data_IF_982289090577
#
_entry.id   IF_982289090577
#
_cell.length_a   1.000
_cell.length_b   1.000
_cell.length_c   1.000
_cell.angle_alpha   90.00
_cell.angle_beta   90.00
_cell.angle_gamma   90.00
#
_symmetry.space_group_name_H-M   'P 1'
#
loop_
_entity.id
_entity.type
_entity.pdbx_description
1 polymer ?
#
# COMPACT_ATOMS: atom_id res chain seq x y z
N UNK A 1 7.57 -10.00 4.84
CA UNK A 1 6.72 -9.72 5.48
C UNK A 1 6.00 -10.32 6.02
N UNK A 2 5.96 -10.68 7.33
CA UNK A 2 5.14 -11.73 8.34
C UNK A 2 3.93 -11.45 8.99
N UNK A 3 3.13 -11.40 8.17
CA UNK A 3 1.47 -10.64 8.95
C UNK A 3 0.49 -10.63 7.25
N UNK A 4 -0.63 -11.09 7.35
CA UNK A 4 -1.57 -10.99 6.21
C UNK A 4 -1.28 -12.52 5.71
N UNK A 5 -1.38 -13.35 6.70
CA UNK A 5 -1.16 -15.00 6.53
C UNK A 5 -2.68 -14.98 5.91
N UNK A 6 -3.85 -15.01 7.14
CA UNK A 6 -5.03 -14.99 6.56
C UNK A 6 -6.21 -13.94 6.57
N UNK A 7 -6.97 -14.02 6.15
CA UNK A 7 -7.80 -13.19 5.45
C UNK A 7 -9.34 -13.11 4.79
N UNK A 8 -10.01 -12.63 4.21
CA UNK A 8 -11.06 -13.32 4.00
C UNK A 8 -11.47 -13.94 2.51
N UNK A 9 -10.35 -13.41 1.97
CA UNK A 9 -9.87 -14.83 0.45
C UNK A 9 -9.21 -16.30 1.03
N UNK A 10 -9.21 -16.50 2.05
CA UNK A 10 -9.45 -18.09 2.57
C UNK A 10 -10.39 -18.67 2.66
N UNK A 11 -11.62 -18.28 2.37
CA UNK A 11 -13.37 -18.59 2.12
C UNK A 11 -12.57 -18.93 0.55
N UNK A 12 -13.47 -20.22 0.70
CA UNK A 12 -13.23 -21.30 -0.61
C UNK A 12 -12.19 -21.83 -1.12
N UNK A 13 -10.61 -21.55 -0.14
CA UNK A 13 -9.68 -22.12 -0.26
C UNK A 13 -9.18 -23.37 -0.06
N UNK A 14 -9.29 -24.29 -0.46
CA UNK A 14 -8.83 -25.70 -0.31
C UNK A 14 -8.12 -26.08 0.86
N UNK A 15 -7.30 -25.31 1.32
CA UNK A 15 -6.08 -25.70 2.21
C UNK A 15 -6.53 -25.08 3.56
N UNK A 16 -7.05 -23.81 3.82
CA UNK A 16 -7.13 -23.01 4.64
C UNK A 16 -8.39 -23.01 5.13
N UNK A 17 -9.24 -23.34 4.19
CA UNK A 17 -11.35 -22.74 4.45
C UNK A 17 -11.26 -21.36 5.56
N UNK A 18 -12.44 -20.84 5.50
CA UNK A 18 -12.86 -19.61 6.01
C UNK A 18 -12.86 -19.70 7.87
N UNK A 19 -11.78 -20.36 8.22
CA UNK A 19 -11.30 -20.17 9.95
C UNK A 19 -10.91 -18.83 10.05
N UNK A 20 -11.59 -19.00 11.64
CA UNK A 20 -11.19 -17.33 12.28
C UNK A 20 -9.41 -18.38 12.99
N UNK A 21 -8.84 -17.40 11.84
CA UNK A 21 -7.12 -17.45 12.15
C UNK A 21 -6.57 -15.98 12.54
N UNK A 22 -5.70 -15.83 13.03
CA UNK A 22 -4.46 -15.02 13.05
C UNK A 22 -3.89 -14.63 12.18
N UNK A 23 -4.09 -13.10 11.33
CA UNK A 23 -2.78 -12.97 10.18
C UNK A 23 -1.87 -12.93 10.82
N UNK A 24 -1.26 -13.04 11.90
CA UNK A 24 0.04 -12.53 12.43
C UNK A 24 0.68 -13.77 13.47
N UNK A 25 -0.16 -14.96 13.55
CA UNK A 25 0.13 -16.37 14.11
C UNK A 25 1.72 -16.75 14.15
N UNK A 26 2.30 -16.43 15.12
CA UNK A 26 3.91 -16.38 15.35
C UNK A 26 4.30 -17.89 14.89
N UNK A 27 3.51 -18.97 15.47
CA UNK A 27 3.94 -20.33 15.17
C UNK A 27 4.08 -20.79 13.52
N UNK A 28 2.92 -20.17 12.63
CA UNK A 28 3.05 -20.02 11.38
C UNK A 28 4.01 -19.29 10.46
N UNK A 29 4.21 -17.80 11.12
CA UNK A 29 5.68 -16.77 10.84
C UNK A 29 6.80 -17.88 11.30
N UNK A 30 6.76 -18.70 12.17
CA UNK A 30 8.49 -19.55 12.16
C UNK A 30 8.19 -20.54 11.17
N UNK A 31 7.13 -21.26 10.72
CA UNK A 31 7.15 -22.23 9.72
C UNK A 31 7.37 -21.06 8.30
N UNK A 32 7.31 -20.59 8.28
CA UNK A 32 7.58 -19.18 6.95
C UNK A 32 8.87 -19.22 7.11
N UNK A 33 9.77 -18.61 8.04
CA UNK A 33 11.03 -18.39 8.20
C UNK A 33 12.02 -19.53 7.96
N UNK A 34 11.61 -20.97 7.84
CA UNK A 34 12.09 -21.76 7.92
C UNK A 34 12.56 -21.80 6.50
N UNK A 35 11.55 -21.35 5.34
CA UNK A 35 12.13 -21.46 4.70
C UNK A 35 13.43 -20.37 4.15
N UNK A 36 13.69 -19.43 4.61
CA UNK A 36 15.31 -18.96 4.47
C UNK A 36 16.31 -19.14 4.76
N UNK A 37 16.19 -20.23 6.18
CA UNK A 37 17.22 -20.85 6.51
C UNK A 37 17.58 -22.03 5.93
N UNK A 38 17.13 -23.13 5.16
CA UNK A 38 16.73 -23.76 4.11
C UNK A 38 17.39 -23.46 3.04
N UNK A 39 17.42 -21.89 2.62
CA UNK A 39 18.61 -21.60 1.16
C UNK A 39 19.44 -20.52 2.37
N UNK A 40 20.27 -21.05 2.95
CA UNK A 40 21.72 -20.49 3.79
C UNK A 40 20.99 -19.26 3.79
N UNK A 41 20.22 -18.10 4.26
CA UNK A 41 20.07 -16.99 4.22
C UNK A 41 20.26 -16.76 5.87
N UNK A 42 21.18 -15.70 5.73
CA UNK A 42 21.60 -15.44 7.32
C UNK A 42 20.64 -14.91 8.16
N UNK A 43 20.12 -15.06 9.51
CA UNK A 43 19.20 -14.07 10.38
C UNK A 43 19.66 -12.75 10.22
N UNK A 44 21.03 -12.30 10.31
CA UNK A 44 21.40 -11.07 10.50
C UNK A 44 20.63 -10.12 9.37
N UNK A 45 20.55 -11.01 7.83
CA UNK A 45 20.00 -10.15 7.21
C UNK A 45 18.04 -10.08 7.12
N UNK A 46 17.66 -10.97 8.31
CA UNK A 46 15.89 -10.54 8.55
C UNK A 46 15.87 -9.80 9.39
N UNK A 47 14.39 -8.94 8.54
CA UNK A 47 13.91 -8.26 9.87
C UNK A 47 12.05 -8.84 9.94
N UNK A 48 12.06 -8.95 11.24
CA UNK A 48 10.74 -9.75 11.72
C UNK A 48 9.27 -8.23 11.41
N UNK A 49 8.76 -8.79 10.45
CA UNK A 49 7.44 -7.67 10.04
C UNK A 49 6.47 -7.77 11.32
N UNK A 50 5.69 -6.35 11.77
CA UNK A 50 4.94 -6.82 12.43
C UNK A 50 3.80 -5.79 12.13
N UNK A 51 2.11 -5.88 12.47
CA UNK A 51 1.68 -5.09 11.69
C UNK A 51 0.84 -4.38 12.95
N UNK A 52 0.82 -3.18 12.71
CA UNK A 52 0.03 -1.65 13.67
C UNK A 52 -1.85 -1.93 12.94
N UNK A 53 -2.57 -3.11 12.97
CA UNK A 53 -3.47 -3.36 12.26
C UNK A 53 -4.37 -4.84 12.76
N UNK A 54 -5.36 -5.22 13.23
CA UNK A 54 -6.16 -6.45 12.95
C UNK A 54 -6.42 -6.94 11.21
N UNK A 55 -6.64 -8.23 11.62
CA UNK A 55 -7.80 -8.67 10.69
C UNK A 55 -9.05 -9.39 11.41
N UNK A 56 -10.44 -9.11 10.78
CA UNK A 56 -11.56 -8.93 11.57
C UNK A 56 -12.36 -9.84 10.75
N UNK A 57 -13.36 -10.14 10.92
CA UNK A 57 -13.87 -11.30 10.54
C UNK A 57 -15.88 -10.81 11.61
N UNK A 58 -16.69 -11.58 10.54
CA UNK A 58 -18.42 -11.72 11.42
C UNK A 58 -18.62 -13.11 11.55
N UNK A 59 -18.23 -13.80 12.79
CA UNK A 59 -18.34 -14.86 12.94
C UNK A 59 -19.72 -16.42 12.76
N UNK A 60 -19.91 -17.09 12.26
CA UNK A 60 -20.42 -17.88 11.75
C UNK A 60 -21.56 -18.32 13.06
N UNK A 61 -21.20 -18.35 14.23
CA UNK A 61 -21.49 -18.59 15.21
C UNK A 61 -20.85 -18.21 16.32
N UNK A 62 -21.82 -17.25 17.20
CA UNK A 62 -21.45 -16.66 18.42
C UNK A 62 -21.29 -17.68 19.67
N UNK A 63 -21.51 -18.23 19.56
CA UNK A 63 -20.99 -19.85 20.39
C UNK A 63 -19.46 -20.48 20.20
N UNK A 64 -19.19 -19.70 18.86
CA UNK A 64 -17.95 -20.57 19.13
C UNK A 64 -16.93 -19.43 17.94
N UNK A 65 -16.08 -18.72 18.96
CA UNK A 65 -15.47 -17.87 18.91
C UNK A 65 -13.63 -18.18 19.02
N UNK A 66 -13.29 -19.17 18.76
CA UNK A 66 -12.07 -19.78 19.01
C UNK A 66 -11.25 -19.61 18.13
N UNK A 67 -9.73 -19.43 17.92
CA UNK A 67 -9.27 -19.67 16.65
C UNK A 67 -9.63 -21.25 15.94
N UNK A 68 -10.00 -21.44 14.96
CA UNK A 68 -10.39 -22.39 13.99
C UNK A 68 -11.69 -22.60 13.58
N UNK A 69 -12.24 -21.89 14.82
CA UNK A 69 -13.56 -21.88 14.26
C UNK A 69 -13.69 -21.21 12.90
N UNK A 70 -15.40 -21.25 12.35
CA UNK A 70 -15.52 -20.60 11.37
C UNK A 70 -16.00 -18.93 11.12
N UNK A 71 -15.57 -18.59 9.95
CA UNK A 71 -16.51 -17.36 9.68
C UNK A 71 -17.77 -16.79 8.52
N UNK A 72 -18.52 -16.27 9.00
CA UNK A 72 -19.49 -16.19 7.99
C UNK A 72 -19.04 -14.90 6.78
N UNK A 73 -18.58 -13.88 7.24
CA UNK A 73 -18.04 -12.76 6.14
C UNK A 73 -16.98 -12.24 6.89
N UNK A 74 -16.30 -11.28 5.96
CA UNK A 74 -15.43 -10.37 6.99
C UNK A 74 -15.92 -9.64 7.45
N UNK A 75 -15.28 -8.79 8.32
CA UNK A 75 -15.67 -7.69 9.95
C UNK A 75 -16.10 -6.25 9.14
N UNK A 76 -16.70 -6.12 9.56
CA UNK A 76 -17.28 -5.05 9.11
C UNK A 76 -16.42 -3.65 9.46
N UNK A 77 -16.45 -2.33 8.20
CA UNK A 77 -15.34 -1.67 7.73
C UNK A 77 -15.99 -0.42 9.11
N UNK A 78 -14.94 0.04 9.28
CA UNK A 78 -14.48 0.70 10.68
C UNK A 78 -14.38 2.79 9.79
N UNK A 79 -14.96 3.46 10.94
CA UNK A 79 -14.68 4.87 10.56
C UNK A 79 -13.60 5.58 9.22
N UNK A 80 -12.37 4.99 10.39
CA UNK A 80 -10.82 5.08 9.61
C UNK A 80 -10.09 4.39 8.29
N UNK A 81 -9.93 3.05 8.62
CA UNK A 81 -10.10 2.36 7.71
C UNK A 81 -10.45 2.12 6.27
N UNK A 82 -11.70 2.11 7.17
CA UNK A 82 -13.11 2.08 5.47
C UNK A 82 -12.82 1.18 4.27
N UNK A 83 -12.41 -0.16 5.30
CA UNK A 83 -12.01 -0.93 4.69
C UNK A 83 -12.84 -2.25 5.60
N UNK A 84 -13.63 -3.24 4.83
CA UNK A 84 -13.79 -4.58 5.56
C UNK A 84 -12.60 -5.65 5.71
N UNK A 85 -12.52 -6.16 7.22
CA UNK A 85 -11.78 -6.91 7.85
C UNK A 85 -10.49 -5.77 7.93
N UNK A 86 -10.28 -4.96 8.05
CA UNK A 86 -8.84 -4.77 8.17
C UNK A 86 -9.36 -3.20 9.45
N UNK A 87 -8.46 -3.85 10.76
CA UNK A 87 -9.11 -2.66 11.53
C UNK A 87 -7.80 -2.14 12.00
N UNK A 88 -7.39 -0.73 12.08
CA UNK A 88 -6.57 -0.49 12.70
C UNK A 88 -6.24 -0.27 13.95
N UNK A 89 -5.14 -0.31 14.70
CA UNK A 89 -4.60 0.09 15.90
C UNK A 89 -5.73 0.85 16.68
N UNK A 90 -5.46 2.03 16.33
CA UNK A 90 -6.37 3.40 16.79
C UNK A 90 -8.27 2.86 16.63
N UNK A 91 -8.52 2.23 15.79
CA UNK A 91 -9.62 1.59 15.99
C UNK A 91 -10.25 0.54 16.92
N UNK A 92 -8.92 -0.24 17.12
CA UNK A 92 -9.28 -1.18 18.26
C UNK A 92 -8.84 -0.66 19.89
N UNK A 93 -8.59 0.78 19.77
CA UNK A 93 -8.52 1.63 20.63
C UNK A 93 -9.71 2.24 21.08
N UNK A 94 -10.39 2.56 20.10
CA UNK A 94 -11.69 3.06 20.07
C UNK A 94 -13.07 2.21 20.54
N UNK A 95 -12.85 0.46 20.20
CA UNK A 95 -13.70 -0.52 20.59
C UNK A 95 -13.20 -0.76 22.48
N UNK A 96 -12.35 -0.60 22.79
CA UNK A 96 -11.95 -0.65 23.87
C UNK A 96 -12.37 0.55 25.14
N UNK A 97 -12.48 1.36 24.20
CA UNK A 97 -12.98 3.23 24.98
C UNK A 97 -14.36 3.31 25.17
N UNK A 98 -15.11 2.46 24.10
CA UNK A 98 -16.26 2.74 23.57
C UNK A 98 -17.00 1.16 24.57
N UNK A 99 -16.69 0.06 24.62
CA UNK A 99 -16.63 -0.96 25.07
C UNK A 99 -16.38 -2.08 25.98
N UNK A 100 -16.74 -2.07 27.40
CA UNK A 100 -15.91 -2.77 28.04
C UNK A 100 -15.90 -4.10 28.18
N UNK A 101 -14.92 -4.76 27.10
CA UNK A 101 -14.54 -5.82 26.37
C UNK A 101 -13.26 -6.04 26.77
N UNK A 102 -12.56 -7.32 27.12
CA UNK A 102 -11.41 -7.79 27.36
C UNK A 102 -11.14 -8.83 26.33
N UNK A 103 -9.62 -8.55 25.84
CA UNK A 103 -9.26 -9.31 24.70
C UNK A 103 -8.60 -10.82 25.44
N UNK A 104 -8.50 -12.19 24.77
CA UNK A 104 -7.77 -13.12 25.28
C UNK A 104 -6.15 -12.89 24.53
N UNK A 105 -5.57 -13.45 25.47
CA UNK A 105 -4.15 -13.26 24.96
C UNK A 105 -3.68 -15.00 24.70
N UNK A 106 -3.14 -15.30 23.15
CA UNK A 106 -2.35 -16.68 23.22
C UNK A 106 -1.31 -16.62 22.81
N UNK A 107 -0.73 -17.06 23.85
CA UNK A 107 0.79 -17.09 24.26
C UNK A 107 1.75 -17.25 23.29
N UNK A 108 1.28 -18.79 22.93
CA UNK A 108 1.86 -19.63 21.90
C UNK A 108 2.17 -19.08 20.47
N UNK A 109 0.96 -18.75 19.86
CA UNK A 109 0.53 -18.13 19.13
C UNK A 109 0.90 -16.32 18.75
N UNK A 110 1.32 -15.90 19.97
CA UNK A 110 1.56 -14.57 20.28
C UNK A 110 0.98 -13.62 19.59
N UNK A 111 -0.54 -13.99 19.90
CA UNK A 111 -1.79 -12.60 19.15
C UNK A 111 -2.57 -12.45 20.19
N UNK A 112 -3.67 -11.29 19.73
CA UNK A 112 -4.90 -11.40 20.87
C UNK A 112 -5.98 -11.54 20.05
N UNK A 113 -7.33 -11.61 20.62
CA UNK A 113 -8.13 -11.70 20.04
C UNK A 113 -9.54 -11.49 21.06
N UNK A 114 -10.20 -10.45 20.14
CA UNK A 114 -10.93 -9.68 20.69
C UNK A 114 -12.75 -10.16 20.53
N UNK A 115 -13.66 -10.46 21.08
CA UNK A 115 -15.15 -10.49 20.44
C UNK A 115 -15.56 -9.07 20.94
N UNK A 116 -16.42 -8.79 19.67
CA UNK A 116 -17.09 -7.36 20.29
C UNK A 116 -18.37 -7.09 19.61
N UNK A 117 -19.26 -6.42 19.85
CA UNK A 117 -20.28 -5.90 19.15
C UNK A 117 -21.58 -7.30 18.61
N UNK A 118 -21.48 -8.12 19.49
CA UNK A 118 -22.08 -9.50 19.70
C UNK A 118 -21.71 -10.90 18.39
N UNK A 119 -21.15 -10.21 17.35
CA UNK A 119 -20.72 -11.15 16.06
C UNK A 119 -19.15 -10.85 15.29
N UNK A 120 -18.63 -9.65 15.90
CA UNK A 120 -17.36 -9.62 15.41
C UNK A 120 -16.31 -10.00 15.85
N UNK A 121 -15.41 -10.53 15.31
CA UNK A 121 -13.93 -10.44 15.69
C UNK A 121 -13.09 -10.14 15.55
N UNK A 122 -11.95 -10.08 16.12
CA UNK A 122 -10.72 -9.17 15.58
C UNK A 122 -8.78 -10.00 16.42
N UNK A 123 -8.40 -10.67 14.93
CA UNK A 123 -6.67 -10.76 15.49
C UNK A 123 -6.02 -10.11 15.77
N UNK A 124 -5.19 -9.31 17.04
CA UNK A 124 -4.63 -8.36 16.73
C UNK A 124 -3.29 -8.45 17.19
N UNK A 125 -2.36 -7.43 17.33
CA UNK A 125 -1.12 -7.28 18.39
C UNK A 125 -1.14 -6.27 18.96
N UNK A 126 -0.81 -6.45 20.06
CA UNK A 126 -0.13 -5.09 21.16
C UNK A 126 1.09 -5.41 21.78
N UNK A 127 1.21 -4.81 22.88
CA UNK A 127 2.43 -4.73 23.86
C UNK A 127 2.58 -6.05 24.61
N UNK A 128 1.79 -6.66 24.73
CA UNK A 128 2.00 -8.19 25.19
C UNK A 128 2.86 -8.97 24.09
N UNK A 129 1.69 -9.06 22.70
CA UNK A 129 2.48 -10.15 21.79
C UNK A 129 3.65 -8.99 20.66
N UNK A 130 3.87 -7.94 20.88
CA UNK A 130 5.24 -7.09 20.84
C UNK A 130 6.07 -7.47 21.45
N UNK A 131 6.06 -7.68 22.77
CA UNK A 131 7.29 -8.11 23.83
C UNK A 131 7.29 -9.54 23.04
N UNK A 132 6.75 -10.65 23.30
CA UNK A 132 6.84 -12.30 22.57
C UNK A 132 7.65 -12.05 21.06
N UNK A 133 7.13 -11.40 20.23
CA UNK A 133 7.42 -11.46 18.57
C UNK A 133 9.22 -10.79 18.47
N UNK A 134 9.19 -9.90 19.62
CA UNK A 134 10.60 -9.33 19.89
C UNK A 134 11.52 -10.34 20.70
N UNK A 135 11.28 -11.01 21.44
CA UNK A 135 12.16 -11.75 22.42
C UNK A 135 11.95 -12.86 21.55
N UNK A 136 11.34 -13.67 20.65
CA UNK A 136 11.20 -14.70 19.24
C UNK A 136 12.53 -14.07 18.54
N UNK A 137 12.39 -12.98 17.91
CA UNK A 137 13.28 -12.03 16.60
C UNK A 137 15.00 -12.28 17.25
N UNK A 138 15.30 -11.74 18.71
CA UNK A 138 16.13 -11.95 19.61
C UNK A 138 16.69 -13.29 19.67
N UNK A 139 15.95 -14.44 19.98
CA UNK A 139 16.52 -15.58 20.09
C UNK A 139 16.59 -16.35 18.47
N UNK A 140 15.95 -15.78 17.35
CA UNK A 140 16.72 -16.16 16.40
C UNK A 140 17.71 -15.32 15.64
N UNK A 141 18.76 -14.29 16.60
CA UNK A 141 19.56 -13.22 15.60
C UNK A 141 18.98 -12.74 14.78
N UNK A 142 17.64 -12.69 14.50
CA UNK A 142 16.74 -11.52 13.45
C UNK A 142 17.43 -9.96 13.36
N UNK A 143 17.68 -9.25 12.38
CA UNK A 143 18.37 -8.27 12.54
C UNK A 143 17.80 -6.99 13.25
N UNK A 144 16.30 -7.56 13.55
CA UNK A 144 15.27 -6.20 13.91
C UNK A 144 13.96 -6.58 13.43
N UNK A 145 13.27 -5.71 14.12
CA UNK A 145 11.56 -5.55 13.53
C UNK A 145 11.59 -4.54 12.70
N UNK A 146 10.16 -4.58 11.93
CA UNK A 146 9.39 -3.60 10.75
C UNK A 146 8.22 -3.49 11.32
N UNK A 147 7.51 -2.38 11.15
CA UNK A 147 6.11 -2.28 11.44
C UNK A 147 5.22 -1.64 10.29
N UNK A 148 4.16 -2.29 10.00
CA UNK A 148 3.31 -2.04 9.16
C UNK A 148 1.77 -1.02 9.61
N UNK A 149 1.14 0.06 9.72
CA UNK A 149 2.66 0.98 9.44
C UNK A 149 2.14 2.23 11.01
N UNK A 150 3.09 3.12 10.99
CA UNK A 150 3.21 3.72 11.49
C UNK A 150 1.68 5.06 11.73
N UNK A 151 1.40 5.32 10.58
CA UNK A 151 0.00 5.84 10.36
C UNK A 151 -1.17 4.65 11.00
N UNK A 152 -0.78 3.93 11.15
CA UNK A 152 -2.48 3.37 11.51
C UNK A 152 -2.41 3.16 13.71
N UNK A 153 -1.03 3.30 13.65
CA UNK A 153 -1.19 3.76 15.60
C UNK A 153 -1.90 5.31 15.89
N UNK A 154 -2.03 4.46 17.12
CA UNK A 154 -2.81 6.25 17.90
C UNK A 154 -2.40 7.35 17.83
N UNK A 155 -2.86 8.37 18.15
CA UNK A 155 -2.36 9.93 18.37
C UNK A 155 -1.07 10.35 19.08
N UNK A 156 -1.21 9.39 20.23
CA UNK A 156 -0.20 9.60 21.37
C UNK A 156 0.74 8.11 21.24
N UNK A 157 0.99 7.53 19.90
CA UNK A 157 1.94 6.41 19.40
C UNK A 157 2.64 5.46 20.28
N UNK A 158 1.09 4.85 20.84
CA UNK A 158 1.39 3.93 21.85
C UNK A 158 1.36 2.58 21.93
N UNK A 159 1.13 2.34 20.47
CA UNK A 159 1.98 0.80 20.00
C UNK A 159 3.20 1.27 19.14
N UNK A 160 3.99 2.01 19.10
CA UNK A 160 4.85 2.42 18.87
C UNK A 160 5.83 2.60 20.05
N UNK A 161 5.60 3.23 20.75
CA UNK A 161 5.80 3.37 22.48
C UNK A 161 6.38 1.38 23.03
N UNK A 162 4.89 0.88 22.81
CA UNK A 162 5.35 -0.50 23.43
C UNK A 162 6.02 -1.37 22.64
N UNK A 163 5.78 -0.93 21.23
CA UNK A 163 7.31 -1.78 20.35
C UNK A 163 8.61 -1.06 20.63
N UNK A 164 9.16 0.14 21.13
CA UNK A 164 9.98 0.47 21.27
C UNK A 164 10.66 -0.32 22.60
N UNK A 165 9.69 -0.34 23.73
CA UNK A 165 9.79 -0.75 24.90
C UNK A 165 10.48 -2.75 24.62
N UNK A 166 9.58 -2.94 24.06
CA UNK A 166 9.85 -4.54 23.49
C UNK A 166 11.14 -4.75 22.67
N UNK A 167 11.44 -4.19 21.67
CA UNK A 167 12.83 -3.83 21.26
C UNK A 167 13.90 -3.65 21.98
N UNK A 168 13.45 -2.99 23.64
CA UNK A 168 14.87 -2.48 24.36
C UNK A 168 15.48 -1.75 23.62
N UNK A 169 14.42 -0.50 23.08
CA UNK A 169 15.26 0.88 22.09
C UNK A 169 14.58 2.19 22.78
N UNK A 170 15.70 3.01 23.05
CA UNK A 170 15.68 4.19 23.72
C UNK A 170 14.64 4.72 22.43
N UNK A 171 13.49 5.20 23.03
CA UNK A 171 12.84 6.37 21.87
C UNK A 171 12.30 7.54 22.34
N UNK A 172 12.56 8.42 22.33
CA UNK A 172 12.00 9.62 22.25
C UNK A 172 10.54 9.56 21.06
N UNK A 173 9.51 9.82 21.61
CA UNK A 173 8.27 10.08 21.12
C UNK A 173 8.18 11.11 20.29
N UNK A 174 8.76 11.47 19.12
CA UNK A 174 8.07 13.00 18.59
C UNK A 174 6.54 12.56 18.51
N UNK A 175 6.01 13.63 19.69
CA UNK A 175 4.90 14.07 19.63
C UNK A 175 4.59 14.61 18.28
N UNK A 176 3.31 13.88 17.52
CA UNK A 176 2.99 15.17 16.75
C UNK A 176 2.62 16.29 17.81
N UNK A 177 2.98 17.52 17.59
CA UNK A 177 2.87 18.32 18.31
C UNK A 177 1.57 19.15 17.88
N UNK A 178 1.05 19.24 19.23
CA UNK A 178 -0.73 19.48 18.95
C UNK A 178 -0.99 20.95 18.52
N UNK A 179 -0.73 21.07 17.24
CA UNK A 179 -0.86 21.91 17.06
C UNK A 179 -2.08 21.91 16.12
N UNK A 180 -3.06 22.65 16.96
CA UNK A 180 -4.30 22.83 16.92
C UNK A 180 -4.56 23.77 15.78
N UNK A 181 -3.17 23.70 15.06
CA UNK A 181 -3.80 24.24 13.21
C UNK A 181 -2.60 23.44 12.48
N UNK A 182 -3.40 22.48 12.30
CA UNK A 182 -3.23 21.78 11.04
C UNK A 182 -3.44 22.53 10.00
N UNK A 183 -2.71 23.58 9.80
CA UNK A 183 -3.09 24.54 8.21
C UNK A 183 -2.95 23.53 6.87
N UNK A 184 -3.60 23.20 6.44
CA UNK A 184 -4.06 22.39 5.11
C UNK A 184 -3.24 23.24 4.25
N UNK A 185 -2.09 23.55 4.04
CA UNK A 185 -2.00 23.52 3.08
C UNK A 185 -2.25 22.75 1.55
N UNK A 186 -2.87 23.00 1.45
CA UNK A 186 -3.27 22.03 0.08
C UNK A 186 -3.01 22.82 -1.07
N UNK A 187 -1.67 22.63 -1.15
CA UNK A 187 -0.92 22.90 -2.61
C UNK A 187 -1.28 22.17 -3.87
N UNK A 188 -2.14 22.51 -4.43
CA UNK A 188 -3.27 21.25 -5.58
C UNK A 188 -1.65 21.80 -6.89
N UNK A 189 -1.34 20.67 -6.75
CA UNK A 189 -0.11 20.44 -7.83
C UNK A 189 -0.82 20.15 -9.44
N UNK A 190 -1.38 20.19 -10.05
CA UNK A 190 -2.09 20.05 -11.29
C UNK A 190 -0.73 19.18 -12.27
N UNK A 191 -0.53 17.77 -12.09
CA UNK A 191 0.03 16.80 -12.67
C UNK A 191 -0.34 16.74 -13.88
N UNK A 192 -0.06 16.41 -14.89
CA UNK A 192 -0.80 15.76 -16.22
C UNK A 192 -0.59 14.24 -15.81
N UNK A 193 -1.60 13.42 -16.51
CA UNK A 193 -1.95 12.15 -16.21
C UNK A 193 -2.97 11.47 -17.95
N UNK A 194 -2.48 10.41 -17.14
CA UNK A 194 -2.81 9.39 -18.81
C UNK A 194 -4.65 9.03 -18.32
N UNK A 195 -5.67 9.24 -19.16
CA UNK A 195 -6.99 8.30 -18.80
C UNK A 195 -6.84 7.17 -18.59
N UNK A 196 -8.12 6.38 -18.07
CA UNK A 196 -8.52 4.82 -18.53
C UNK A 196 -8.59 5.14 -20.58
N UNK A 197 -8.54 3.47 -21.07
CA UNK A 197 -9.03 3.00 -22.11
C UNK A 197 -9.79 3.41 -22.49
N UNK A 198 -10.05 4.45 -23.95
CA UNK A 198 -10.73 4.65 -24.33
C UNK A 198 -11.36 6.32 -24.24
N UNK A 199 -11.45 6.66 -22.90
CA UNK A 199 -11.77 7.69 -22.37
C UNK A 199 -10.85 8.85 -22.88
N UNK A 200 -11.84 10.03 -22.68
CA UNK A 200 -11.63 11.02 -23.83
C UNK A 200 -10.88 12.34 -22.08
N UNK A 201 -10.06 13.04 -22.40
CA UNK A 201 -9.77 13.83 -21.21
C UNK A 201 -10.66 14.85 -20.58
N UNK A 202 -10.37 14.46 -18.80
CA UNK A 202 -11.91 15.25 -17.71
C UNK A 202 -12.08 16.49 -18.43
N UNK A 203 -13.29 17.59 -17.93
CA UNK A 203 -13.55 18.36 -18.65
C UNK A 203 -12.91 19.43 -18.43
N UNK A 204 -12.35 20.29 -18.75
CA UNK A 204 -11.44 21.36 -18.74
C UNK A 204 -9.68 21.14 -18.83
N UNK A 205 -9.29 19.59 -19.16
CA UNK A 205 -8.06 19.54 -19.89
C UNK A 205 -7.81 18.97 -21.02
N UNK A 206 -7.02 19.58 -21.24
CA UNK A 206 -6.26 19.62 -22.83
C UNK A 206 -5.80 17.87 -22.88
N UNK A 207 -5.50 17.09 -24.32
CA UNK A 207 -4.90 16.39 -24.48
C UNK A 207 -3.96 17.11 -25.20
N UNK A 208 -2.73 16.38 -24.64
CA UNK A 208 -0.99 16.72 -24.92
C UNK A 208 -0.76 16.68 -26.48
N UNK A 209 -0.20 17.70 -27.33
CA UNK A 209 0.11 17.46 -28.84
C UNK A 209 1.27 16.77 -28.85
N UNK A 210 1.55 15.87 -29.94
CA UNK A 210 2.34 15.31 -30.57
C UNK A 210 3.51 16.72 -31.32
N UNK A 211 4.50 16.46 -30.65
CA UNK A 211 5.33 17.86 -31.05
C UNK A 211 6.83 17.62 -31.49
N UNK A 212 7.13 16.39 -31.96
CA UNK A 212 8.54 16.09 -32.60
C UNK A 212 8.17 16.19 -34.44
N UNK A 213 9.77 15.91 -34.43
CA UNK A 213 9.75 16.22 -36.21
C UNK A 213 8.73 15.19 -36.94
N UNK A 214 7.86 13.88 -36.23
CA UNK A 214 7.77 12.91 -37.19
C UNK A 214 6.35 13.11 -36.87
N UNK A 215 5.61 13.67 -35.79
CA UNK A 215 4.59 14.32 -35.46
C UNK A 215 3.32 14.41 -36.72
N UNK A 216 2.65 13.98 -37.23
CA UNK A 216 1.14 14.47 -38.27
C UNK A 216 0.37 15.72 -37.27
N UNK A 217 -0.32 16.87 -38.36
CA UNK A 217 -0.75 17.77 -38.43
C UNK A 217 -2.17 16.66 -37.00
N UNK A 218 -1.58 17.88 -35.39
CA UNK A 218 -2.84 17.11 -34.50
C UNK A 218 -3.23 16.00 -33.94
N UNK A 219 -1.76 14.95 -33.95
CA UNK A 219 -1.66 14.05 -33.44
C UNK A 219 -1.18 14.33 -32.12
N UNK A 220 -1.82 13.55 -31.27
CA UNK A 220 -2.03 13.84 -29.95
C UNK A 220 -0.72 12.28 -29.30
N UNK A 221 -0.13 12.59 -27.92
CA UNK A 221 0.01 11.90 -26.88
C UNK A 221 -0.50 10.57 -26.48
N UNK A 222 -0.78 9.21 -27.05
CA UNK A 222 -1.38 8.62 -26.61
C UNK A 222 -0.79 7.09 -26.61
N UNK A 223 -1.42 6.12 -25.70
CA UNK A 223 -0.77 4.81 -25.85
C UNK A 223 -1.58 4.00 -25.66
N UNK A 224 -0.73 2.65 -26.53
CA UNK A 224 -2.04 1.75 -26.84
C UNK A 224 -1.89 0.35 -25.84
N UNK A 225 -0.45 0.48 -25.17
CA UNK A 225 0.20 -0.85 -24.44
C UNK A 225 -1.30 -0.97 -23.52
N UNK A 226 -1.74 -2.06 -23.22
CA UNK A 226 -2.40 -2.79 -22.09
C UNK A 226 -4.23 -2.26 -21.93
N UNK A 227 -4.35 -1.43 -23.39
CA UNK A 227 -5.79 -1.75 -23.36
C UNK A 227 -6.66 -2.91 -24.36
N UNK A 228 -5.76 -3.82 -24.80
CA UNK A 228 -6.40 -5.04 -25.57
C UNK A 228 -7.12 -4.78 -26.55
N UNK A 229 -6.72 -3.92 -27.50
CA UNK A 229 -7.64 -3.46 -28.56
C UNK A 229 -9.21 -2.95 -27.99
N UNK A 230 -9.06 -2.67 -26.77
CA UNK A 230 -10.42 -1.75 -26.56
C UNK A 230 -10.41 -0.34 -26.60
N UNK A 231 -9.33 0.38 -26.87
CA UNK A 231 -8.88 1.52 -27.20
C UNK A 231 -7.50 2.37 -27.08
N UNK A 232 -7.48 2.95 -26.44
CA UNK A 232 -6.26 3.97 -26.59
C UNK A 232 -6.35 4.98 -24.97
N UNK A 233 -4.95 5.54 -23.92
CA UNK A 233 -5.08 6.06 -23.29
C UNK A 233 -4.42 7.30 -23.62
N UNK A 234 -5.02 8.52 -23.25
CA UNK A 234 -4.89 9.85 -23.59
C UNK A 234 -3.94 10.57 -22.65
N UNK A 235 -2.94 10.98 -23.16
CA UNK A 235 -2.08 12.20 -21.98
C UNK A 235 -2.82 13.62 -22.14
N UNK A 236 -2.88 14.06 -20.68
CA UNK A 236 -4.34 15.06 -20.35
C UNK A 236 -2.87 16.13 -19.41
N UNK A 237 -3.25 17.19 -19.79
CA UNK A 237 -2.98 18.34 -18.87
C UNK A 237 -3.83 19.53 -18.83
N UNK A 238 -3.81 20.16 -17.30
CA UNK A 238 -4.67 21.55 -16.96
C UNK A 238 -3.87 22.79 -18.07
N UNK A 239 -4.54 23.61 -18.70
CA UNK A 239 -4.56 24.54 -19.08
C UNK A 239 -3.87 25.53 -18.48
N UNK A 240 -3.70 25.59 -17.18
CA UNK A 240 -3.62 26.58 -16.36
C UNK A 240 -1.93 26.21 -16.27
N UNK A 241 -1.85 25.52 -16.65
CA UNK A 241 -0.27 24.77 -16.96
C UNK A 241 0.51 25.13 -18.11
N UNK A 242 1.74 25.02 -18.26
CA UNK A 242 2.29 24.58 -19.29
C UNK A 242 2.36 23.53 -20.37
N UNK A 243 1.62 23.29 -20.42
CA UNK A 243 1.33 21.85 -21.49
C UNK A 243 2.77 21.45 -21.25
N UNK A 244 3.59 20.34 -21.35
CA UNK A 244 4.85 19.91 -21.93
C UNK A 244 5.38 19.40 -23.32
N UNK A 245 6.41 19.67 -24.05
CA UNK A 245 6.78 19.21 -25.60
C UNK A 245 6.79 17.96 -25.22
N UNK A 246 6.08 17.16 -26.02
CA UNK A 246 5.98 15.90 -26.01
C UNK A 246 6.39 15.32 -27.50
N UNK A 247 6.94 13.73 -27.29
CA UNK A 247 7.63 12.80 -28.55
C UNK A 247 7.31 11.63 -27.96
N UNK A 248 7.27 10.74 -29.33
CA UNK A 248 7.35 9.53 -29.59
C UNK A 248 8.61 8.90 -30.00
N UNK A 249 9.09 7.90 -29.43
CA UNK A 249 10.48 7.44 -29.93
C UNK A 249 9.58 6.82 -31.76
N UNK A 250 11.17 6.62 -32.39
CA UNK A 250 10.85 6.11 -33.38
C UNK A 250 12.27 5.69 -33.69
N UNK A 251 12.64 4.49 -35.16
CA UNK A 251 13.94 4.15 -35.47
C UNK A 251 14.97 5.36 -35.49
N UNK A 252 14.80 6.44 -35.14
CA UNK A 252 16.17 7.61 -35.93
C UNK A 252 16.24 8.11 -34.09
N UNK A 253 15.99 7.57 -32.91
CA UNK A 253 16.35 7.04 -31.40
C UNK A 253 17.52 6.39 -31.08
N UNK A 254 18.71 6.85 -31.21
CA UNK A 254 19.55 6.13 -31.12
C UNK A 254 19.94 4.66 -30.17
N UNK A 255 18.52 4.98 -29.27
CA UNK A 255 18.41 4.33 -27.87
C UNK A 255 17.39 3.94 -27.55
N UNK A 256 16.25 3.66 -28.54
CA UNK A 256 14.66 3.07 -28.38
C UNK A 256 14.43 2.11 -27.62
N UNK A 257 15.45 1.19 -27.79
CA UNK A 257 15.23 -0.22 -26.79
C UNK A 257 16.14 -0.06 -25.36
N UNK A 258 16.78 0.91 -25.27
CA UNK A 258 17.29 0.91 -24.18
C UNK A 258 16.45 1.87 -23.18
N UNK A 259 15.33 2.34 -23.32
CA UNK A 259 14.58 2.94 -22.71
C UNK A 259 15.38 4.53 -22.27
N UNK A 260 16.41 4.98 -22.83
CA UNK A 260 17.17 6.11 -22.35
C UNK A 260 16.39 7.32 -23.34
N UNK A 261 15.94 8.57 -22.24
CA UNK A 261 15.46 9.32 -23.33
C UNK A 261 17.05 10.56 -23.29
N UNK A 262 15.71 11.33 -24.34
CA UNK A 262 16.94 12.78 -24.44
C UNK A 262 17.29 13.77 -23.02
N UNK A 263 18.27 14.03 -23.26
CA UNK A 263 18.76 14.99 -22.32
C UNK A 263 17.66 15.79 -21.89
N UNK A 264 17.06 16.21 -20.83
CA UNK A 264 16.33 17.14 -20.59
C UNK A 264 15.06 16.34 -20.76
N UNK A 265 14.49 15.15 -20.92
CA UNK A 265 13.18 14.59 -20.70
C UNK A 265 13.15 13.50 -20.62
N UNK A 266 12.02 12.88 -19.86
CA UNK A 266 11.46 11.62 -19.59
C UNK A 266 10.37 10.61 -19.60
N UNK A 267 10.27 9.51 -19.74
CA UNK A 267 10.05 8.55 -20.43
C UNK A 267 8.41 8.87 -19.42
N UNK A 268 7.39 8.81 -20.50
CA UNK A 268 6.33 8.64 -19.56
C UNK A 268 5.44 7.40 -20.24
N UNK A 269 5.46 6.73 -20.90
CA UNK A 269 5.30 5.43 -21.63
C UNK A 269 5.75 4.62 -22.02
N UNK A 270 5.52 3.02 -22.19
CA UNK A 270 6.52 2.95 -23.24
C UNK A 270 5.48 1.42 -23.44
N UNK A 271 5.28 0.93 -24.94
CA UNK A 271 4.83 -0.20 -25.44
C UNK A 271 6.27 -1.32 -25.06
N UNK A 272 5.70 -2.93 -24.63
CA UNK A 272 7.02 -3.81 -24.74
C UNK A 272 6.68 -4.68 -25.73
N UNK A 273 5.89 -3.92 -27.01
CA UNK A 273 5.95 -5.17 -28.10
C UNK A 273 6.61 -4.62 -29.50
N UNK A 274 7.75 -3.19 -29.39
CA UNK A 274 8.95 -2.61 -29.95
C UNK A 274 9.21 -1.46 -29.73
N UNK A 275 9.88 -0.92 -30.38
CA UNK A 275 10.65 0.30 -30.45
C UNK A 275 9.51 1.84 -30.29
N UNK A 276 8.23 1.92 -29.53
CA UNK A 276 7.12 2.15 -29.73
C UNK A 276 7.20 2.78 -28.21
N UNK A 277 7.21 4.24 -27.94
CA UNK A 277 6.65 4.57 -26.15
C UNK A 277 6.84 6.44 -26.02
N UNK A 278 6.57 7.04 -25.42
CA UNK A 278 6.29 8.01 -25.45
C UNK A 278 7.45 9.07 -24.15
N UNK A 279 8.19 10.12 -24.67
CA UNK A 279 8.92 10.71 -23.55
C UNK A 279 8.17 12.35 -23.73
N UNK A 280 8.57 13.42 -22.46
CA UNK A 280 8.41 14.56 -22.58
C UNK A 280 9.29 15.53 -22.12
N UNK A 281 9.55 16.63 -22.16
CA UNK A 281 10.44 17.88 -21.68
C UNK A 281 9.83 18.76 -21.14
N UNK A 282 10.02 18.99 -19.45
CA UNK A 282 9.66 20.02 -18.94
C UNK A 282 9.92 21.24 -19.74
N UNK A 283 8.97 22.22 -19.22
CA UNK A 283 9.26 23.50 -20.45
C UNK A 283 9.93 24.42 -19.78
N UNK A 284 11.15 24.70 -20.34
CA UNK A 284 12.43 25.86 -19.82
C UNK A 284 11.52 27.09 -19.49
N UNK A 285 11.59 27.08 -18.16
CA UNK A 285 11.07 28.63 -17.41
C UNK A 285 11.17 28.06 -15.84
N UNK A 286 11.02 29.36 -14.77
CA UNK A 286 10.92 29.49 -13.58
C UNK A 286 9.33 28.73 -13.20
N UNK A 287 8.70 28.10 -14.18
CA UNK A 287 7.24 27.56 -13.50
C UNK A 287 7.58 26.15 -13.28
N UNK A 288 6.60 25.56 -11.82
CA UNK A 288 6.95 24.16 -11.36
C UNK A 288 7.34 23.32 -12.93
N UNK A 289 8.00 22.03 -11.93
CA UNK A 289 7.73 20.82 -13.20
C UNK A 289 6.71 20.35 -12.66
N UNK A 290 6.08 19.95 -14.41
CA UNK A 290 4.90 19.25 -14.28
C UNK A 290 4.93 18.46 -13.88
N UNK A 291 6.14 17.42 -13.99
CA UNK A 291 6.15 16.21 -12.78
C UNK A 291 6.90 15.98 -11.90
N UNK A 292 6.97 17.55 -11.18
CA UNK A 292 7.37 17.56 -9.69
C UNK A 292 6.71 16.45 -8.89
N UNK A 293 7.47 14.96 -8.60
CA UNK A 293 7.77 14.61 -7.33
C UNK A 293 9.04 14.88 -7.24
N UNK A 294 9.89 14.59 -6.63
CA UNK A 294 11.41 14.87 -6.85
C UNK A 294 11.43 12.75 -6.38
N UNK A 295 11.26 12.03 -6.90
CA UNK A 295 11.63 10.28 -7.03
C UNK A 295 11.86 10.33 -8.53
N UNK A 296 13.16 9.90 -8.88
CA UNK A 296 13.56 9.03 -10.20
C UNK A 296 12.56 7.79 -9.96
N UNK A 297 12.01 7.66 -11.65
CA UNK A 297 11.09 6.98 -11.66
C UNK A 297 12.33 5.47 -11.75
N UNK A 298 12.04 4.32 -11.13
CA UNK A 298 12.83 3.46 -11.08
C UNK A 298 11.48 2.59 -11.24
N UNK A 299 11.30 1.82 -12.36
CA UNK A 299 10.64 0.48 -12.19
C UNK A 299 9.65 0.16 -11.16
N UNK A 300 8.68 0.49 -11.70
CA UNK A 300 7.43 -0.25 -11.15
C UNK A 300 6.08 -0.50 -11.58
N UNK A 301 5.57 -1.60 -12.81
CA UNK A 301 4.45 -2.31 -13.10
C UNK A 301 4.47 -3.34 -11.81
N UNK A 302 3.57 -2.48 -10.92
CA UNK A 302 2.79 -2.50 -9.82
C UNK A 302 1.31 -2.33 -10.29
N UNK A 303 0.05 -3.53 -10.48
CA UNK A 303 -1.13 -3.01 -10.60
C UNK A 303 -1.61 -2.57 -9.61
N UNK A 304 -2.53 -1.43 -9.11
CA UNK A 304 -3.32 -1.15 -8.27
C UNK A 304 -4.57 -0.87 -8.64
N UNK A 305 -5.66 -1.49 -8.80
CA UNK A 305 -7.12 -1.28 -8.71
C UNK A 305 -7.19 0.68 -7.71
N UNK A 306 -7.85 1.55 -8.99
CA UNK A 306 -8.21 2.52 -7.82
C UNK A 306 -9.71 2.70 -8.11
N UNK A 307 -9.94 3.30 -6.62
CA UNK A 307 -10.90 3.31 -5.77
C UNK A 307 -12.64 4.23 -6.18
N UNK A 308 -12.35 3.92 -7.90
CA UNK A 308 -13.41 5.48 -8.45
C UNK A 308 -14.48 4.81 -8.60
N UNK A 309 -15.05 4.03 -8.35
CA UNK A 309 -16.32 3.53 -8.46
C UNK A 309 -17.12 4.00 -6.79
N UNK A 310 -17.47 5.41 -7.33
CA UNK A 310 -18.57 5.71 -5.93
C UNK A 310 -18.94 7.19 -6.81
N UNK A 311 -20.31 6.68 -7.03
CA UNK A 311 -21.44 7.50 -6.94
C UNK A 311 -22.00 6.89 -5.53
#
# INVERSE_FOLDING_TARGET
>A
MSYDLHGTWDKGNKWVSAYLNSHTNLTEITQALDLLWRNDLSPDKVILGLAFYGRAFTVENTAYTKPGCTYASGGKARPCSNKVTVILNSEIEDIFNSLSVKPTLYKKEAIKILNYEKSQWVAYDDEDTFKLKADFARGQCLRGLMVWAVSYDTKDAKYTSALAKAANRKFVAALLATDSSLTTIKTKHAQCKWTNCAENCLSGWLRVPRTDGQARKGEYIVDEGGCNGLGIYQFCCLPSERVPTCGRWSKDFSNCDKGICLSGSVEIARLMSGSRGAFCSAVGGAGGDPFSSKKKVSQERKYYCHDDLKD
#
